data_IF_310464518204
#
_entry.id   IF_310464518204
#
_cell.length_a   1.000
_cell.length_b   1.000
_cell.length_c   1.000
_cell.angle_alpha   90.00
_cell.angle_beta   90.00
_cell.angle_gamma   90.00
#
_symmetry.space_group_name_H-M   'P 1'
#
loop_
_entity.id
_entity.type
_entity.pdbx_description
1 polymer ?
#
# COMPACT_ATOMS: atom_id res chain seq x y z
N UNK A 1 -30.27 -16.93 -16.47
CA UNK A 1 -29.34 -16.02 -16.66
C UNK A 1 -29.75 -14.82 -15.66
N UNK A 2 -30.30 -14.39 -15.20
CA UNK A 2 -31.44 -13.48 -14.24
C UNK A 2 -30.91 -13.38 -12.61
N UNK A 3 -30.70 -14.16 -11.80
CA UNK A 3 -30.05 -14.37 -10.59
C UNK A 3 -28.86 -13.30 -9.94
N UNK A 4 -27.53 -13.74 -10.69
CA UNK A 4 -26.57 -13.59 -10.04
C UNK A 4 -25.97 -12.16 -10.74
N UNK A 5 -26.45 -11.34 -11.59
CA UNK A 5 -26.56 -9.64 -11.52
C UNK A 5 -27.48 -8.91 -10.26
N UNK A 6 -28.83 -9.43 -9.97
CA UNK A 6 -29.05 -9.29 -9.20
C UNK A 6 -28.50 -9.11 -7.63
N UNK A 7 -27.54 -9.73 -7.50
CA UNK A 7 -27.10 -9.85 -6.00
C UNK A 7 -25.78 -9.24 -6.01
N UNK A 8 -25.21 -8.68 -7.42
CA UNK A 8 -23.83 -7.34 -7.16
C UNK A 8 -24.58 -6.20 -6.91
N UNK A 9 -25.33 -5.63 -7.93
CA UNK A 9 -26.15 -4.70 -8.29
C UNK A 9 -27.01 -4.26 -6.49
N UNK A 10 -27.24 -5.42 -5.77
CA UNK A 10 -28.15 -5.24 -4.81
C UNK A 10 -26.73 -4.83 -3.33
N UNK A 11 -26.11 -5.36 -3.28
CA UNK A 11 -24.93 -5.27 -2.01
C UNK A 11 -23.74 -4.03 -2.92
N UNK A 12 -23.64 -3.56 -3.65
CA UNK A 12 -23.24 -1.99 -4.07
C UNK A 12 -24.38 -1.12 -3.95
N UNK A 13 -25.44 -1.88 -3.81
CA UNK A 13 -26.30 -0.95 -3.76
C UNK A 13 -26.82 -0.72 -1.37
N UNK A 14 -26.29 -1.66 -0.93
CA UNK A 14 -26.06 -2.02 0.59
C UNK A 14 -25.03 -1.43 0.92
N UNK A 15 -23.42 -0.46 0.13
CA UNK A 15 -22.55 -0.48 0.70
C UNK A 15 -22.45 1.02 0.02
N UNK A 16 -23.31 1.38 -1.31
CA UNK A 16 -23.31 2.95 -1.94
C UNK A 16 -22.81 4.07 -0.70
N UNK A 17 -22.89 4.36 0.29
CA UNK A 17 -22.57 5.15 1.04
C UNK A 17 -21.06 5.07 1.63
N UNK A 18 -20.80 4.14 1.63
CA UNK A 18 -19.00 3.62 1.96
C UNK A 18 -18.67 4.29 0.54
N UNK A 19 -18.88 3.79 -0.85
CA UNK A 19 -18.13 4.29 -2.22
C UNK A 19 -18.60 5.46 -2.45
N UNK A 20 -19.60 6.19 -1.97
CA UNK A 20 -20.08 7.81 -2.25
C UNK A 20 -19.29 8.58 -1.46
N UNK A 21 -18.80 8.09 -0.06
CA UNK A 21 -18.31 8.27 0.84
C UNK A 21 -16.52 8.54 0.61
N UNK A 22 -15.84 7.51 -0.46
CA UNK A 22 -14.73 7.36 -0.95
C UNK A 22 -14.65 8.49 -2.00
N UNK A 23 -15.60 8.44 -2.77
CA UNK A 23 -15.80 9.52 -3.49
C UNK A 23 -15.64 11.02 -3.83
N UNK A 24 -16.67 11.46 -2.73
CA UNK A 24 -16.74 12.25 -1.79
C UNK A 24 -15.67 12.95 -1.31
N UNK A 25 -15.17 12.04 -0.56
CA UNK A 25 -13.68 12.40 0.23
C UNK A 25 -12.65 12.85 -1.14
N UNK A 26 -12.46 12.05 -1.97
CA UNK A 26 -11.59 12.60 -2.98
C UNK A 26 -11.78 13.73 -4.15
N UNK A 27 -13.06 13.67 -3.86
CA UNK A 27 -13.60 15.07 -4.75
C UNK A 27 -13.22 16.03 -3.73
N UNK A 28 -13.59 16.14 -2.40
CA UNK A 28 -13.32 16.91 -1.63
C UNK A 28 -11.68 17.29 -0.88
N UNK A 29 -10.95 16.21 -1.83
CA UNK A 29 -9.29 16.18 -1.45
C UNK A 29 -8.91 17.29 -2.80
N UNK A 30 -9.36 16.92 -3.69
CA UNK A 30 -8.62 17.79 -5.07
C UNK A 30 -9.24 19.21 -4.91
N UNK A 31 -10.46 19.61 -4.56
CA UNK A 31 -10.98 20.94 -4.11
C UNK A 31 -10.47 21.46 -2.84
N UNK A 32 -10.28 20.74 -2.09
CA UNK A 32 -8.81 21.13 -0.75
C UNK A 32 -7.72 21.55 -1.15
N UNK A 33 -7.22 20.44 -2.14
CA UNK A 33 -5.90 20.82 -2.95
C UNK A 33 -5.84 22.44 -4.13
N UNK A 34 -6.99 22.23 -4.47
CA UNK A 34 -7.28 23.59 -5.47
C UNK A 34 -7.27 24.57 -4.77
N UNK A 35 -8.42 24.73 -3.81
CA UNK A 35 -8.28 25.65 -2.89
C UNK A 35 -8.14 26.61 -1.69
N UNK A 36 -7.13 25.74 -1.47
CA UNK A 36 -6.28 26.25 0.11
C UNK A 36 -6.83 26.70 1.23
N UNK A 37 -7.53 25.88 2.32
CA UNK A 37 -8.23 26.50 2.99
C UNK A 37 -7.55 27.56 3.98
N UNK A 38 -8.36 28.78 4.37
CA UNK A 38 -7.60 29.85 5.08
C UNK A 38 -7.89 29.14 6.75
N UNK A 39 -6.89 29.49 7.77
CA UNK A 39 -6.82 29.86 8.99
C UNK A 39 -7.06 28.72 10.31
N UNK A 40 -6.33 28.38 11.09
CA UNK A 40 -5.23 29.38 11.97
C UNK A 40 -4.12 29.90 11.51
N UNK A 41 -3.11 30.12 12.67
CA UNK A 41 -2.13 30.37 12.43
C UNK A 41 -0.87 29.30 12.78
N UNK A 42 -0.44 28.55 11.73
CA UNK A 42 -0.01 27.27 11.78
C UNK A 42 1.15 26.95 10.55
N UNK A 43 2.40 28.34 10.38
CA UNK A 43 3.23 27.85 9.72
C UNK A 43 3.68 26.82 9.25
N UNK A 44 4.14 25.79 10.24
CA UNK A 44 4.28 24.49 9.85
C UNK A 44 3.20 23.74 8.98
N UNK A 45 2.44 23.75 9.32
CA UNK A 45 1.16 23.19 8.48
C UNK A 45 0.79 23.81 7.26
N UNK A 46 0.85 25.09 7.26
CA UNK A 46 0.73 25.73 5.89
C UNK A 46 1.51 25.14 4.99
N UNK A 47 3.08 24.63 5.40
CA UNK A 47 3.76 24.10 4.48
C UNK A 47 3.71 22.62 4.13
N UNK A 48 3.06 21.95 5.33
CA UNK A 48 2.91 20.80 5.30
C UNK A 48 1.76 19.94 5.07
N UNK A 49 1.04 21.04 4.10
CA UNK A 49 -0.96 20.81 4.36
C UNK A 49 -0.80 18.95 3.81
N UNK A 50 -0.08 19.60 2.00
CA UNK A 50 -0.57 18.60 1.38
C UNK A 50 -0.10 17.05 2.05
N UNK A 51 1.45 16.99 2.91
CA UNK A 51 2.03 15.81 3.43
C UNK A 51 1.04 15.69 4.24
N UNK A 52 0.47 16.27 5.01
CA UNK A 52 -1.17 15.96 6.03
C UNK A 52 -1.83 15.08 5.44
N UNK A 53 -2.85 15.93 4.67
CA UNK A 53 -3.98 15.05 4.25
C UNK A 53 -3.39 13.41 3.41
N UNK A 54 -2.52 13.85 2.44
CA UNK A 54 -2.22 12.90 1.64
C UNK A 54 -1.76 11.43 2.89
N UNK A 55 -1.07 12.19 3.70
CA UNK A 55 -0.61 10.74 4.73
C UNK A 55 -1.88 10.35 5.85
N UNK A 56 -3.07 11.13 5.97
CA UNK A 56 -3.81 10.74 6.86
C UNK A 56 -4.42 9.73 5.88
N UNK A 57 -5.25 9.59 4.48
CA UNK A 57 -5.55 9.00 3.44
C UNK A 57 -4.51 7.54 3.72
N UNK A 58 -2.97 7.42 3.40
CA UNK A 58 -2.73 6.80 3.23
C UNK A 58 -2.61 5.69 4.62
N UNK A 59 -2.85 6.41 5.83
CA UNK A 59 -3.11 5.73 6.61
C UNK A 59 -4.24 4.76 6.91
N UNK A 60 -5.16 5.58 6.38
CA UNK A 60 -6.53 5.05 6.69
C UNK A 60 -6.78 3.82 5.40
N UNK A 61 -6.45 4.00 3.96
CA UNK A 61 -6.23 3.19 3.43
C UNK A 61 -5.55 1.66 3.75
N UNK A 62 -4.14 2.09 3.95
CA UNK A 62 -3.75 0.99 4.79
C UNK A 62 -3.87 0.11 5.88
N UNK A 63 -4.73 1.04 6.73
CA UNK A 63 -5.36 0.39 7.70
C UNK A 63 -6.57 -0.73 7.84
N UNK A 64 -7.62 0.07 6.36
CA UNK A 64 -8.48 -0.59 6.36
C UNK A 64 -8.14 -1.61 5.15
N UNK A 65 -6.95 -1.86 3.79
CA UNK A 65 -6.76 -3.33 3.40
C UNK A 65 -6.53 -4.04 4.48
N UNK A 66 -5.54 -3.43 5.87
CA UNK A 66 -4.89 -4.81 6.93
C UNK A 66 -6.08 -5.25 7.46
N UNK A 67 -6.56 -4.58 7.99
CA UNK A 67 -7.92 -5.43 9.13
C UNK A 67 -8.90 -5.79 8.01
N UNK A 68 -8.93 -5.29 6.93
CA UNK A 68 -10.42 -6.38 5.75
C UNK A 68 -9.57 -7.52 5.93
N UNK A 69 -8.43 -7.52 5.51
CA UNK A 69 -7.84 -9.24 5.04
C UNK A 69 -8.02 -9.76 6.33
N UNK A 70 -7.40 -9.04 7.33
CA UNK A 70 -7.43 -9.87 8.64
C UNK A 70 -8.99 -10.67 8.95
N UNK A 71 -9.47 -9.70 8.36
CA UNK A 71 -10.74 -9.92 9.24
C UNK A 71 -11.28 -11.40 8.15
N UNK A 72 -11.03 -10.84 7.13
CA UNK A 72 -11.53 -11.82 6.05
C UNK A 72 -10.44 -13.76 6.47
N UNK A 73 -9.04 -13.35 6.79
CA UNK A 73 -8.77 -14.69 7.02
C UNK A 73 -9.27 -15.12 8.39
N UNK A 74 -9.90 -14.44 9.58
CA UNK A 74 -10.35 -15.18 10.63
C UNK A 74 -11.53 -15.37 9.95
N UNK A 75 -12.04 -15.22 9.33
CA UNK A 75 -13.61 -15.79 8.48
C UNK A 75 -13.80 -16.92 7.64
N UNK A 76 -12.28 -16.84 7.15
CA UNK A 76 -12.22 -18.29 6.25
C UNK A 76 -11.85 -19.40 7.11
N UNK A 77 -11.60 -19.29 8.41
CA UNK A 77 -11.51 -20.13 9.04
C UNK A 77 -9.69 -20.65 9.30
N UNK A 78 -9.43 -19.35 8.90
CA UNK A 78 -7.38 -18.80 8.92
C UNK A 78 -6.39 -19.70 8.10
N UNK A 79 -6.70 -20.32 7.38
CA UNK A 79 -6.40 -21.44 6.70
C UNK A 79 -5.58 -20.57 5.76
N UNK A 80 -5.57 -19.36 5.17
CA UNK A 80 -5.18 -18.47 4.22
C UNK A 80 -3.82 -17.75 4.18
N UNK A 81 -2.66 -18.55 4.47
CA UNK A 81 -1.18 -18.10 4.69
C UNK A 81 -0.88 -16.55 4.20
N UNK A 82 -1.13 -16.45 2.97
CA UNK A 82 -1.38 -15.04 1.96
C UNK A 82 -1.70 -14.34 2.75
N UNK A 83 -3.22 -14.01 3.01
CA UNK A 83 -4.40 -13.27 3.08
C UNK A 83 -4.13 -12.52 4.55
N UNK A 84 -3.11 -13.34 5.44
CA UNK A 84 -2.49 -12.93 6.64
C UNK A 84 -1.36 -12.18 6.54
N UNK A 85 -0.50 -12.65 5.69
CA UNK A 85 0.62 -12.02 5.37
C UNK A 85 0.60 -10.45 4.87
N UNK A 86 -0.44 -10.90 3.98
CA UNK A 86 -0.40 -9.28 3.49
C UNK A 86 -1.11 -7.94 4.28
N UNK A 87 -1.97 -8.88 5.34
CA UNK A 87 -3.13 -8.09 6.02
C UNK A 87 -1.79 -7.38 7.00
N UNK A 88 -0.79 -8.37 7.85
CA UNK A 88 0.05 -7.69 8.15
C UNK A 88 1.11 -6.50 8.12
N UNK A 89 1.48 -7.14 6.75
CA UNK A 89 2.26 -5.88 5.38
C UNK A 89 1.83 -4.64 5.54
N UNK A 90 0.02 -4.27 5.42
CA UNK A 90 -0.76 -3.21 5.33
C UNK A 90 -0.68 -2.66 6.43
N UNK A 91 -1.01 -3.33 7.47
CA UNK A 91 -1.09 -2.80 8.89
C UNK A 91 0.37 -2.14 9.05
N UNK A 92 1.38 -2.66 9.18
CA UNK A 92 2.51 -2.74 9.58
C UNK A 92 3.44 -1.26 8.84
N UNK A 93 2.93 -1.38 7.34
CA UNK A 93 3.81 -0.38 6.43
C UNK A 93 2.57 1.40 6.68
N UNK A 94 1.03 1.03 7.27
CA UNK A 94 0.64 2.03 8.20
C UNK A 94 1.34 2.68 8.83
N UNK A 95 2.28 2.47 9.77
CA UNK A 95 3.22 3.02 10.86
C UNK A 95 4.23 4.05 10.13
N UNK A 96 4.27 4.20 8.55
CA UNK A 96 5.07 5.32 8.02
C UNK A 96 4.13 6.51 8.04
N UNK A 97 3.14 5.78 6.92
CA UNK A 97 2.01 7.45 7.00
C UNK A 97 1.52 8.28 8.69
N UNK A 98 1.75 7.18 9.53
CA UNK A 98 1.17 7.52 10.90
C UNK A 98 2.52 8.48 11.24
N UNK A 99 3.67 8.72 11.04
CA UNK A 99 4.72 9.04 11.15
C UNK A 99 5.00 10.36 10.15
N UNK A 100 4.60 10.49 8.85
CA UNK A 100 4.60 11.34 8.30
C UNK A 100 3.54 12.64 8.80
N UNK A 101 2.48 12.01 9.33
CA UNK A 101 1.46 12.65 9.84
C UNK A 101 1.83 13.03 11.01
N UNK A 102 2.61 12.33 11.88
CA UNK A 102 3.00 13.25 13.10
C UNK A 102 4.78 14.47 12.55
N UNK A 103 5.02 13.82 11.36
CA UNK A 103 5.90 14.50 10.94
C UNK A 103 5.02 16.16 10.22
N UNK A 104 4.31 16.10 10.07
CA UNK A 104 3.22 17.24 9.31
C UNK A 104 2.96 18.13 10.50
N UNK A 105 2.59 17.67 11.44
CA UNK A 105 2.26 18.32 12.95
C UNK A 105 3.41 19.07 13.57
N UNK A 106 4.82 19.07 12.99
CA UNK A 106 5.93 19.42 13.20
C UNK A 106 6.48 18.96 14.72
N UNK A 107 6.70 17.27 14.99
CA UNK A 107 6.81 17.01 15.82
C UNK A 107 8.26 16.37 15.61
N UNK A 108 9.43 17.02 16.49
CA UNK A 108 10.86 16.56 16.26
C UNK A 108 10.84 15.31 16.11
N UNK A 109 10.85 14.25 16.97
CA UNK A 109 11.16 12.90 16.85
C UNK A 109 10.38 11.88 15.75
N UNK A 110 9.91 12.75 14.69
CA UNK A 110 8.85 11.89 13.97
C UNK A 110 9.63 13.10 12.47
N UNK A 111 10.79 14.20 12.73
CA UNK A 111 11.43 14.53 11.72
C UNK A 111 12.21 13.73 11.11
N UNK A 112 11.14 13.13 9.82
CA UNK A 112 12.13 12.16 8.56
C UNK A 112 13.47 12.61 8.22
N UNK A 113 13.77 14.23 8.19
CA UNK A 113 14.48 14.65 7.57
C UNK A 113 16.24 14.23 8.41
N UNK A 114 15.72 13.78 9.70
CA UNK A 114 16.97 13.20 10.25
C UNK A 114 17.52 11.41 9.64
N UNK A 115 18.77 11.38 9.82
CA UNK A 115 18.32 9.52 8.88
C UNK A 115 17.97 8.67 9.77
N UNK A 116 18.42 8.98 11.37
CA UNK A 116 18.14 7.64 12.62
C UNK A 116 16.21 8.07 12.57
N UNK A 117 15.53 9.22 12.07
CA UNK A 117 14.23 9.08 12.75
C UNK A 117 14.00 8.43 11.48
N UNK A 118 14.03 8.63 9.99
CA UNK A 118 14.04 8.73 9.07
C UNK A 118 13.78 6.51 8.88
N UNK A 119 15.40 5.76 9.92
CA UNK A 119 15.08 4.44 9.86
C UNK A 119 14.09 4.02 10.60
N UNK A 120 13.55 4.72 11.72
CA UNK A 120 12.65 4.39 12.58
C UNK A 120 11.62 3.90 12.06
N UNK A 121 11.39 5.28 10.90
CA UNK A 121 9.96 4.79 9.69
C UNK A 121 9.64 4.17 9.54
N UNK A 122 10.79 4.00 8.23
CA UNK A 122 10.84 3.44 6.86
C UNK A 122 11.47 1.94 6.70
N UNK A 123 11.70 1.31 7.86
CA UNK A 123 12.08 0.28 7.74
C UNK A 123 10.71 -0.56 7.98
N UNK A 124 9.77 0.01 8.55
CA UNK A 124 8.71 -1.06 8.54
C UNK A 124 8.40 -1.20 6.56
N UNK A 125 9.38 -0.50 5.57
CA UNK A 125 9.05 -0.85 4.21
C UNK A 125 9.94 -2.12 4.36
N UNK A 126 10.91 -2.80 5.09
CA UNK A 126 11.43 -3.64 4.40
C UNK A 126 10.54 -4.82 4.68
N UNK A 127 9.67 -4.50 5.84
CA UNK A 127 8.52 -5.93 6.61
C UNK A 127 7.93 -5.88 5.51
N UNK A 128 7.73 -4.52 5.26
CA UNK A 128 6.28 -4.57 4.24
C UNK A 128 6.71 -5.72 3.21
N UNK A 129 7.99 -5.14 2.40
CA UNK A 129 8.42 -6.46 1.12
C UNK A 129 8.84 -7.60 1.58
N UNK A 130 9.23 -7.51 2.54
CA UNK A 130 9.33 -9.54 2.94
C UNK A 130 7.91 -10.37 3.14
N UNK A 131 7.25 -9.42 4.02
CA UNK A 131 5.63 -9.78 3.78
C UNK A 131 4.50 -10.08 2.59
N UNK A 132 5.01 -9.21 1.45
CA UNK A 132 4.21 -9.38 0.91
C UNK A 132 5.11 -10.25 -0.49
N UNK A 133 6.31 -10.83 -0.24
CA UNK A 133 6.89 -11.61 -1.02
C UNK A 133 6.26 -12.97 -0.17
N UNK A 134 6.54 -12.82 1.28
CA UNK A 134 6.23 -14.31 1.72
C UNK A 134 4.71 -14.59 1.48
N UNK A 135 3.85 -13.67 1.82
CA UNK A 135 2.36 -14.15 1.23
C UNK A 135 2.43 -14.61 -0.25
N UNK A 136 3.39 -14.08 -1.46
CA UNK A 136 3.24 -14.65 -2.83
C UNK A 136 3.62 -16.05 -3.02
N UNK A 137 5.00 -16.01 -2.25
CA UNK A 137 5.39 -17.33 -2.58
C UNK A 137 4.84 -18.71 -2.23
N UNK A 138 4.47 -18.54 -1.18
CA UNK A 138 2.94 -19.39 -0.77
C UNK A 138 1.90 -19.98 -1.83
N UNK A 139 1.84 -19.13 -2.77
CA UNK A 139 0.71 -19.42 -3.93
C UNK A 139 1.23 -20.18 -4.77
N UNK A 140 2.92 -19.54 -5.39
CA UNK A 140 3.56 -19.87 -6.42
C UNK A 140 4.26 -21.25 -5.94
N UNK A 141 4.29 -21.91 -4.88
CA UNK A 141 5.33 -22.73 -4.55
C UNK A 141 4.78 -23.80 -3.27
N UNK A 142 4.99 -25.13 -3.38
CA UNK A 142 4.33 -25.90 -1.71
C UNK A 142 5.55 -25.87 -1.14
N UNK A 143 6.94 -25.82 -1.85
CA UNK A 143 8.27 -26.20 -1.07
C UNK A 143 8.65 -24.83 0.05
N UNK A 144 8.33 -24.91 1.17
CA UNK A 144 8.67 -24.27 2.15
C UNK A 144 10.01 -23.19 2.39
N UNK A 145 10.98 -24.01 1.91
CA UNK A 145 12.37 -23.61 1.76
C UNK A 145 11.99 -22.28 0.89
N UNK A 146 11.38 -22.37 -0.40
CA UNK A 146 11.04 -20.76 -1.33
C UNK A 146 10.59 -20.15 -0.80
N UNK A 147 9.62 -20.19 0.68
CA UNK A 147 9.07 -18.98 1.73
C UNK A 147 9.84 -18.25 2.09
N UNK A 148 10.77 -19.54 2.92
CA UNK A 148 11.89 -18.62 4.39
C UNK A 148 12.92 -17.88 3.76
N UNK A 149 13.76 -18.77 2.52
CA UNK A 149 15.20 -18.14 2.16
C UNK A 149 15.02 -16.83 1.54
N UNK A 150 14.30 -16.59 0.65
CA UNK A 150 14.16 -15.16 -0.22
C UNK A 150 13.48 -13.96 0.72
N UNK A 151 12.74 -14.71 1.51
CA UNK A 151 12.03 -13.53 2.64
C UNK A 151 13.01 -12.92 3.44
N UNK A 152 14.02 -13.98 4.02
CA UNK A 152 14.82 -13.88 4.93
C UNK A 152 16.10 -12.83 4.13
N UNK A 153 16.08 -13.44 2.80
CA UNK A 153 17.28 -12.32 2.65
C UNK A 153 16.48 -11.36 2.06
N UNK A 154 15.30 -11.06 1.88
CA UNK A 154 15.03 -9.19 1.69
C UNK A 154 14.89 -9.03 3.34
N UNK A 155 14.91 -9.36 4.14
CA UNK A 155 14.64 -8.88 5.34
C UNK A 155 16.35 -8.48 5.54
N UNK A 156 17.14 -9.43 5.79
CA UNK A 156 18.99 -9.15 5.80
C UNK A 156 19.51 -8.04 5.24
N UNK A 157 19.12 -8.27 3.60
CA UNK A 157 19.64 -7.18 2.54
C UNK A 157 19.20 -5.93 2.58
N UNK A 158 17.64 -5.37 2.96
CA UNK A 158 16.69 -4.22 3.64
C UNK A 158 17.71 -3.45 4.95
N UNK A 159 17.57 -4.65 5.96
CA UNK A 159 18.13 -4.19 7.06
C UNK A 159 19.84 -3.68 6.83
N UNK A 160 20.56 -4.32 6.23
CA UNK A 160 22.54 -3.59 5.72
C UNK A 160 21.95 -2.74 5.23
N UNK A 161 21.13 -2.63 3.90
CA UNK A 161 20.99 -1.18 3.18
C UNK A 161 20.92 0.10 4.08
N UNK A 162 19.70 -0.52 4.90
CA UNK A 162 19.24 0.67 5.86
C UNK A 162 20.07 1.32 7.07
N UNK A 163 20.66 0.17 7.71
CA UNK A 163 21.52 0.45 8.58
C UNK A 163 22.95 0.97 8.29
N UNK A 164 23.88 0.42 6.96
CA UNK A 164 24.73 1.28 6.05
C UNK A 164 24.53 2.50 5.76
N UNK A 165 22.93 2.55 4.87
CA UNK A 165 23.24 4.02 4.40
C UNK A 165 22.60 4.89 4.66
N UNK A 166 21.68 4.52 6.17
CA UNK A 166 21.58 5.83 7.30
C UNK A 166 22.02 5.95 7.99
N UNK A 167 22.34 4.90 9.20
CA UNK A 167 23.39 5.07 10.25
C UNK A 167 25.11 5.17 9.92
N UNK A 168 25.46 5.03 9.12
CA UNK A 168 26.45 4.67 8.95
C UNK A 168 27.37 5.81 7.46
N UNK A 169 26.66 5.97 6.51
CA UNK A 169 26.69 7.06 5.54
C UNK A 169 25.59 8.24 5.90
N UNK A 170 24.57 8.45 6.43
CA UNK A 170 23.87 9.51 6.53
C UNK A 170 23.01 9.91 5.44
N UNK A 171 22.90 9.05 4.06
CA UNK A 171 22.36 9.63 3.48
C UNK A 171 21.17 8.94 2.68
N UNK A 172 20.20 9.37 2.62
CA UNK A 172 18.38 9.37 2.28
C UNK A 172 18.41 8.38 1.38
N UNK A 173 18.75 9.84 0.50
CA UNK A 173 18.30 9.58 -1.09
C UNK A 173 19.50 8.23 -1.76
N UNK A 174 20.52 8.12 -0.96
CA UNK A 174 21.41 7.00 -2.13
C UNK A 174 20.59 5.60 -1.25
N UNK A 175 20.13 5.36 -0.20
CA UNK A 175 19.79 4.14 0.61
C UNK A 175 18.61 3.95 0.01
N UNK A 176 17.84 4.89 -0.39
CA UNK A 176 16.31 4.82 -0.42
C UNK A 176 16.29 4.14 -1.96
N UNK A 177 17.69 4.82 -2.97
CA UNK A 177 17.72 4.57 -4.42
C UNK A 177 18.29 2.83 -3.99
N UNK A 178 19.02 2.84 -3.76
CA UNK A 178 19.56 1.60 -3.70
C UNK A 178 18.51 0.08 -3.09
N UNK A 179 17.72 0.44 -2.39
CA UNK A 179 16.23 -0.17 -1.46
C UNK A 179 15.57 -0.14 -2.77
N UNK A 180 14.94 0.60 -2.94
CA UNK A 180 13.84 1.11 -4.03
C UNK A 180 14.24 0.11 -5.52
N UNK A 181 14.93 0.40 -6.05
CA UNK A 181 15.42 -0.64 -7.28
C UNK A 181 15.99 -1.87 -7.08
N UNK A 182 16.60 -2.39 -5.79
CA UNK A 182 17.37 -3.55 -5.80
C UNK A 182 16.48 -5.07 -5.04
N UNK A 183 15.60 -4.09 -4.03
CA UNK A 183 14.27 -4.69 -3.42
C UNK A 183 13.08 -4.63 -3.71
N UNK A 184 12.45 -3.46 -3.66
CA UNK A 184 11.15 -3.14 -3.29
C UNK A 184 10.58 -3.43 -5.21
N UNK A 185 11.56 -2.68 -5.64
CA UNK A 185 10.63 -2.77 -7.37
C UNK A 185 11.02 -4.35 -7.84
N UNK A 186 11.70 -5.39 -7.59
CA UNK A 186 11.54 -6.19 -8.36
C UNK A 186 10.63 -7.32 -7.80
N UNK A 187 10.34 -6.78 -5.88
CA UNK A 187 9.34 -7.48 -5.36
C UNK A 187 7.63 -7.32 -6.09
N UNK A 188 7.60 -5.55 -6.05
CA UNK A 188 6.57 -4.80 -6.82
C UNK A 188 5.89 -5.68 -7.95
N UNK A 189 6.94 -5.98 -9.01
CA UNK A 189 7.15 -6.55 -10.20
C UNK A 189 6.83 -8.24 -10.04
N UNK A 190 7.06 -8.75 -9.52
CA UNK A 190 6.65 -10.29 -8.71
C UNK A 190 5.32 -10.29 -8.80
N UNK A 191 4.59 -9.38 -7.39
CA UNK A 191 3.47 -9.04 -7.02
C UNK A 191 2.64 -8.99 -8.25
N UNK A 192 2.62 -7.56 -9.18
CA UNK A 192 1.79 -7.28 -10.42
C UNK A 192 1.73 -8.54 -11.48
N UNK A 193 3.06 -9.12 -11.60
CA UNK A 193 2.72 -10.58 -12.33
C UNK A 193 1.91 -11.59 -11.98
N UNK A 194 1.82 -11.82 -10.59
CA UNK A 194 1.51 -12.66 -10.42
C UNK A 194 -0.40 -12.35 -9.97
N UNK A 195 -0.73 -11.25 -9.64
CA UNK A 195 -2.25 -11.05 -9.66
C UNK A 195 -2.61 -10.77 -11.01
N UNK A 196 -1.89 -10.39 -12.09
CA UNK A 196 -2.33 -10.44 -13.71
C UNK A 196 -2.19 -11.90 -14.04
N UNK A 197 -1.14 -12.63 -13.86
CA UNK A 197 -1.90 -14.17 -14.38
C UNK A 197 -3.07 -14.94 -14.02
N UNK A 198 -3.28 -14.60 -12.06
CA UNK A 198 -4.19 -15.05 -11.77
C UNK A 198 -5.72 -14.46 -12.24
N UNK A 199 -5.61 -13.51 -12.46
CA UNK A 199 -6.82 -12.23 -13.24
C UNK A 199 -6.78 -13.39 -14.59
N UNK A 200 -6.00 -13.02 -15.59
CA UNK A 200 -6.61 -14.15 -16.69
C UNK A 200 -6.56 -15.45 -16.68
N UNK A 201 -5.69 -16.49 -15.83
CA UNK A 201 -6.23 -17.53 -15.59
C UNK A 201 -8.03 -17.91 -15.13
N UNK A 202 -8.15 -17.04 -14.09
CA UNK A 202 -9.43 -17.20 -13.40
C UNK A 202 -10.94 -16.64 -13.72
N UNK A 203 -10.65 -15.59 -15.01
CA UNK A 203 -11.05 -14.91 -15.86
C UNK A 203 -11.81 -14.10 -14.80
N UNK A 204 -10.45 -13.23 -13.83
CA UNK A 204 -11.90 -12.34 -13.02
C UNK A 204 -11.18 -11.10 -13.16
N UNK A 205 -11.63 -9.89 -12.80
CA UNK A 205 -11.17 -8.59 -13.24
C UNK A 205 -10.70 -7.71 -12.19
N UNK A 206 -11.19 -8.74 -10.90
CA UNK A 206 -10.61 -7.80 -9.60
C UNK A 206 -9.22 -8.09 -9.37
N UNK A 207 -8.07 -8.84 -9.64
CA UNK A 207 -6.73 -9.93 -9.60
C UNK A 207 -6.01 -8.63 -10.69
N UNK A 208 -6.46 -8.05 -11.69
CA UNK A 208 -6.14 -6.94 -12.89
C UNK A 208 -6.31 -5.99 -11.54
N UNK A 209 -7.04 -5.31 -11.24
CA UNK A 209 -7.35 -4.18 -10.71
C UNK A 209 -6.59 -4.26 -9.70
N UNK A 210 -5.89 -5.00 -8.64
CA UNK A 210 -4.99 -5.09 -7.44
C UNK A 210 -3.54 -5.23 -8.46
N UNK A 211 -3.18 -5.91 -9.23
CA UNK A 211 -2.18 -5.77 -9.75
C UNK A 211 -1.97 -4.32 -10.51
N UNK A 212 -2.60 -3.39 -11.13
CA UNK A 212 -3.33 -2.00 -11.75
C UNK A 212 -2.34 -1.48 -10.56
N UNK A 213 -2.88 -1.34 -9.19
CA UNK A 213 -2.51 -0.91 -7.81
C UNK A 213 -1.17 -1.07 -7.70
N UNK A 214 -0.73 -2.29 -8.01
CA UNK A 214 0.95 -2.83 -7.70
C UNK A 214 1.85 -1.99 -8.71
N UNK A 215 1.07 -2.10 -10.10
CA UNK A 215 1.97 -1.04 -10.92
C UNK A 215 2.23 0.49 -10.35
N UNK A 216 1.32 0.75 -10.48
CA UNK A 216 1.02 2.41 -9.92
C UNK A 216 1.80 2.71 -8.77
N UNK A 217 1.93 2.20 -7.48
CA UNK A 217 2.76 1.98 -6.71
C UNK A 217 4.07 1.93 -7.05
N UNK A 218 4.29 0.90 -7.72
CA UNK A 218 5.53 0.85 -8.29
C UNK A 218 6.58 1.89 -9.10
N UNK A 219 5.61 2.32 -9.57
CA UNK A 219 5.73 3.30 -10.39
C UNK A 219 6.22 5.04 -9.40
N UNK A 220 4.77 5.07 -8.42
CA UNK A 220 5.52 6.27 -8.04
C UNK A 220 6.11 6.43 -6.92
N UNK A 221 6.80 4.41 -6.61
CA UNK A 221 7.91 4.89 -5.84
C UNK A 221 9.30 5.18 -6.14
N UNK A 222 9.37 4.64 -7.91
CA UNK A 222 10.15 5.30 -9.17
C UNK A 222 10.49 6.47 -8.99
N UNK A 223 9.50 7.35 -8.51
CA UNK A 223 9.51 8.47 -8.69
C UNK A 223 9.82 9.41 -7.67
N UNK A 224 9.53 8.23 -6.30
CA UNK A 224 10.39 9.53 -4.87
C UNK A 224 11.49 9.84 -5.25
N UNK A 225 12.34 9.10 -5.78
CA UNK A 225 13.76 9.06 -5.20
C UNK A 225 14.05 10.22 -6.14
N UNK A 226 13.62 10.73 -7.39
CA UNK A 226 14.40 11.74 -7.98
C UNK A 226 13.39 13.14 -8.10
N UNK A 227 12.11 13.12 -7.00
CA UNK A 227 11.18 13.73 -7.22
C UNK A 227 11.29 14.51 -5.60
N UNK A 228 11.13 13.68 -4.09
CA UNK A 228 10.92 13.77 -3.33
C UNK A 228 11.36 15.39 -2.60
N UNK A 229 12.37 16.04 -3.05
CA UNK A 229 12.25 17.74 -2.75
C UNK A 229 11.89 18.55 -3.99
N UNK A 230 11.20 17.93 -4.83
CA UNK A 230 10.08 18.98 -5.50
C UNK A 230 9.07 18.96 -5.24
N UNK A 231 7.85 19.63 -6.25
CA UNK A 231 6.30 19.64 -6.04
C UNK A 231 5.86 18.20 -6.43
N UNK A 232 6.70 17.55 -7.55
CA UNK A 232 6.15 16.12 -7.56
C UNK A 232 6.44 14.85 -6.84
N UNK A 233 6.87 15.22 -5.66
CA UNK A 233 6.53 14.64 -4.82
C UNK A 233 5.25 13.91 -4.54
N UNK A 234 4.91 15.38 -4.32
CA UNK A 234 3.02 15.20 -3.58
C UNK A 234 2.12 14.51 -4.77
N UNK A 235 2.28 14.86 -6.08
CA UNK A 235 1.95 14.40 -7.34
C UNK A 235 1.71 12.89 -7.14
N UNK A 236 3.36 12.42 -6.99
CA UNK A 236 3.12 11.46 -6.91
C UNK A 236 2.74 10.08 -5.76
N UNK A 237 3.15 11.06 -4.72
CA UNK A 237 2.23 10.93 -3.23
C UNK A 237 0.31 10.46 -3.45
N UNK A 238 0.06 11.22 -3.87
CA UNK A 238 -1.23 11.66 -4.61
C UNK A 238 -1.62 10.41 -5.62
N UNK A 239 -0.96 10.06 -6.46
CA UNK A 239 -0.64 8.49 -7.21
C UNK A 239 -0.64 7.92 -6.50
N UNK A 240 0.25 7.64 -5.68
CA UNK A 240 0.53 6.34 -3.90
C UNK A 240 -0.77 6.22 -3.82
N UNK A 241 -1.38 6.84 -3.31
CA UNK A 241 -2.69 7.18 -2.74
C UNK A 241 -3.96 6.71 -3.68
N UNK A 242 -3.76 6.99 -5.04
CA UNK A 242 -5.04 6.30 -5.56
C UNK A 242 -4.55 5.02 -5.89
N UNK A 243 -3.26 4.48 -5.93
CA UNK A 243 -3.09 2.69 -5.93
C UNK A 243 -3.27 1.64 -4.90
N UNK A 244 -3.56 2.46 -3.82
CA UNK A 244 -4.09 2.01 -2.15
C UNK A 244 -5.66 1.57 -2.29
N UNK A 245 -6.40 2.58 -3.15
CA UNK A 245 -7.90 3.05 -3.63
C UNK A 245 -7.81 1.42 -4.40
N UNK A 246 -7.04 1.74 -5.61
CA UNK A 246 -7.55 0.19 -6.61
C UNK A 246 -6.91 -1.39 -5.69
N UNK A 247 -6.06 -0.80 -4.89
CA UNK A 247 -5.59 -2.45 -4.49
C UNK A 247 -7.07 -2.97 -3.44
N UNK A 248 -7.79 -1.95 -2.43
CA UNK A 248 -8.80 -2.16 -2.01
C UNK A 248 -9.67 -2.67 -2.44
N UNK A 249 -10.40 -1.33 -3.34
CA UNK A 249 -11.32 -2.21 -4.51
C UNK A 249 -10.97 -3.77 -4.96
N UNK A 250 -10.14 -3.49 -5.44
CA UNK A 250 -9.93 -5.54 -5.98
C UNK A 250 -10.07 -6.12 -5.00
N UNK A 251 -9.19 -6.23 -3.64
CA UNK A 251 -9.46 -7.42 -2.77
C UNK A 251 -10.92 -7.29 -2.32
N UNK A 252 -11.54 -6.13 -2.39
CA UNK A 252 -13.05 -6.93 -2.01
C UNK A 252 -14.01 -6.75 -2.51
N UNK A 253 -13.70 -6.74 -3.93
CA UNK A 253 -14.35 -7.60 -5.13
C UNK A 253 -13.84 -8.95 -5.25
N UNK A 254 -12.91 -9.56 -5.12
CA UNK A 254 -12.08 -10.30 -5.18
C UNK A 254 -13.17 -11.66 -5.50
N UNK A 255 -13.86 -11.93 -3.51
CA UNK A 255 -14.70 -12.75 -3.18
C UNK A 255 -15.70 -13.00 -3.53
N UNK A 256 -16.24 -12.05 -4.22
CA UNK A 256 -17.35 -12.21 -4.92
C UNK A 256 -17.50 -12.25 -6.19
N UNK A 257 -16.77 -12.17 -7.29
CA UNK A 257 -16.17 -12.92 -8.46
C UNK A 257 -16.28 -14.35 -8.51
N UNK A 258 -15.14 -14.90 -7.47
CA UNK A 258 -14.95 -16.35 -6.94
C UNK A 258 -16.26 -17.38 -6.89
N UNK A 259 -17.18 -16.12 -5.96
CA UNK A 259 -18.37 -16.89 -5.70
C UNK A 259 -19.20 -16.67 -6.66
N UNK A 260 -19.31 -16.56 -7.73
CA UNK A 260 -19.96 -16.19 -8.70
C UNK A 260 -20.09 -17.58 -9.98
N UNK A 261 -18.11 -17.39 -10.02
CA UNK A 261 -18.03 -18.11 -11.06
C UNK A 261 -18.84 -19.78 -10.17
N UNK A 262 -18.07 -20.07 -9.21
CA UNK A 262 -18.41 -21.60 -8.34
C UNK A 262 -20.00 -21.66 -8.41
N UNK A 263 -20.69 -20.61 -8.68
CA UNK A 263 -22.21 -21.13 -8.70
C UNK A 263 -22.89 -21.07 -10.35
N UNK A 264 -21.65 -21.25 -11.15
CA UNK A 264 -21.71 -21.39 -12.86
C UNK A 264 -20.97 -22.54 -13.05
N UNK A 265 -20.61 -23.36 -12.65
CA UNK A 265 -19.99 -24.61 -12.46
C UNK A 265 -20.58 -25.84 -11.85
#
# INVERSE_FOLDING_TARGET
MNKATNSITTKITQHKGFFITILVVSILDILVITFKPVIPAVDVLQNTYPLLTLSIQAVILSYTIGIYLFYRWFKTGRSNVSTLSWSLAFLIYGILFAGLVLQSFGFSWANMNDPTIFFLYRHVMIIWTALMYYGVSHIITREQKWHYLPTLFILISGYIIFTFGLLYAGDIELTMYIFLYSVWVPICVLVIYLFWLYGINSNTTSPKIISLGFVVLAITYLLWAPTHTSFMYYIAYAFFVLSLVCILIGFVILPYEITILRYQE
#
